data_IF_716142378487
#
_entry.id   IF_716142378487
#
_cell.length_a   1.000
_cell.length_b   1.000
_cell.length_c   1.000
_cell.angle_alpha   90.00
_cell.angle_beta   90.00
_cell.angle_gamma   90.00
#
_symmetry.space_group_name_H-M   'P 1'
#
loop_
_entity.id
_entity.type
_entity.pdbx_description
1 polymer ?
#
# COMPACT_ATOMS: atom_id res chain seq x y z
N UNK A 1 -6.62 -14.18 20.73
CA UNK A 1 -5.72 -13.75 19.49
C UNK A 1 -6.22 -14.27 18.38
N UNK A 2 -6.70 -12.87 18.23
CA UNK A 2 -7.89 -12.83 16.63
C UNK A 2 -7.01 -13.11 14.93
N UNK A 3 -6.99 -14.09 14.74
CA UNK A 3 -6.47 -15.04 13.66
C UNK A 3 -6.85 -14.19 12.38
N UNK A 4 -5.36 -13.48 11.97
CA UNK A 4 -5.59 -13.06 10.66
C UNK A 4 -6.50 -13.44 9.66
N UNK A 5 -7.31 -12.60 8.92
CA UNK A 5 -8.01 -13.54 8.19
C UNK A 5 -7.68 -13.96 6.84
N UNK A 6 -7.56 -15.14 6.65
CA UNK A 6 -6.19 -16.34 5.99
C UNK A 6 -7.35 -15.93 4.37
N UNK A 7 -7.11 -15.61 3.46
CA UNK A 7 -7.71 -15.23 2.24
C UNK A 7 -7.18 -16.63 1.06
N UNK A 8 -7.90 -17.76 0.63
CA UNK A 8 -7.64 -18.49 -0.13
C UNK A 8 -7.60 -18.14 -1.36
N UNK A 9 -6.47 -17.62 -2.06
CA UNK A 9 -6.08 -18.00 -3.31
C UNK A 9 -6.28 -19.01 -4.25
N UNK A 10 -6.77 -19.09 -5.10
CA UNK A 10 -7.28 -20.24 -6.25
C UNK A 10 -5.69 -20.18 -7.09
N UNK A 11 -5.23 -21.58 -7.07
CA UNK A 11 -4.16 -22.20 -7.45
C UNK A 11 -2.49 -22.21 -6.67
N UNK A 12 -2.90 -21.46 -5.20
CA UNK A 12 -1.99 -20.81 -4.84
C UNK A 12 -2.00 -21.44 -3.33
N UNK A 13 -3.36 -21.82 -2.84
CA UNK A 13 -3.60 -21.99 -1.54
C UNK A 13 -4.17 -21.30 -0.78
N UNK A 14 -4.11 -21.25 0.62
CA UNK A 14 -4.09 -20.30 1.79
C UNK A 14 -3.01 -19.85 2.17
N UNK A 15 -2.65 -18.16 1.88
CA UNK A 15 -1.59 -17.33 1.71
C UNK A 15 -1.94 -16.65 2.71
N UNK A 16 -1.33 -16.53 3.68
CA UNK A 16 -0.99 -15.35 4.76
C UNK A 16 -0.30 -13.99 4.24
N UNK A 17 -0.69 -13.51 3.08
CA UNK A 17 -0.04 -12.53 2.33
C UNK A 17 -0.28 -10.90 3.30
N UNK A 18 -0.84 -11.29 4.42
CA UNK A 18 -0.76 -10.19 5.57
C UNK A 18 0.54 -10.35 6.03
N UNK A 19 1.53 -11.03 6.05
CA UNK A 19 2.72 -11.05 6.73
C UNK A 19 3.56 -10.41 5.18
N UNK A 20 3.33 -10.22 4.49
CA UNK A 20 3.58 -9.48 3.65
C UNK A 20 3.34 -8.15 2.92
N UNK A 21 2.41 -7.74 3.14
CA UNK A 21 1.66 -6.37 3.68
C UNK A 21 2.06 -5.70 4.74
N UNK A 22 1.92 -6.57 5.44
CA UNK A 22 1.99 -5.65 7.33
C UNK A 22 3.39 -5.10 7.30
N UNK A 23 3.14 -4.18 8.13
CA UNK A 23 4.58 -3.66 9.01
C UNK A 23 4.88 -2.20 7.94
N UNK A 24 6.39 -2.39 8.02
CA UNK A 24 7.11 -0.64 6.94
C UNK A 24 7.30 -1.28 6.03
N UNK A 25 7.19 -0.05 4.67
CA UNK A 25 7.81 -0.01 3.37
C UNK A 25 8.28 1.42 3.16
N UNK A 26 9.27 1.22 2.76
CA UNK A 26 10.06 2.36 1.63
C UNK A 26 8.75 3.12 0.20
N UNK A 27 8.65 3.99 0.15
CA UNK A 27 7.77 4.66 -1.04
C UNK A 27 8.14 5.79 -1.41
N UNK A 28 8.24 5.40 -2.78
CA UNK A 28 7.70 7.22 -3.98
C UNK A 28 6.34 7.08 -3.85
N UNK A 29 6.18 8.91 -3.65
CA UNK A 29 5.31 9.51 -4.02
C UNK A 29 4.88 10.18 -5.48
N UNK A 30 4.76 9.55 -6.73
CA UNK A 30 4.73 10.34 -8.23
C UNK A 30 3.57 11.26 -8.19
N UNK A 31 3.16 12.78 -8.31
CA UNK A 31 2.63 13.29 -8.25
C UNK A 31 2.57 13.55 -9.93
N UNK A 32 1.48 13.64 -10.51
CA UNK A 32 1.50 14.21 -12.24
C UNK A 32 1.85 15.64 -12.22
N UNK A 33 2.24 16.43 -11.38
CA UNK A 33 2.95 18.33 -11.60
C UNK A 33 4.22 18.57 -11.24
N UNK A 34 4.77 17.38 -10.79
CA UNK A 34 5.85 17.15 -10.53
C UNK A 34 6.87 16.12 -11.24
N UNK A 35 8.15 16.68 -11.36
CA UNK A 35 9.12 16.08 -12.02
C UNK A 35 9.91 15.23 -10.89
N UNK A 36 9.98 15.19 -10.25
CA UNK A 36 10.73 14.67 -8.84
C UNK A 36 10.00 14.17 -7.77
N UNK A 37 9.75 12.30 -7.64
CA UNK A 37 9.21 11.89 -6.87
C UNK A 37 9.50 12.27 -5.39
N UNK A 38 8.39 11.89 -4.43
CA UNK A 38 8.67 12.37 -2.89
C UNK A 38 8.85 10.71 -2.21
N UNK A 39 9.99 11.18 -1.24
CA UNK A 39 9.95 9.82 -0.22
C UNK A 39 9.06 9.97 0.62
N UNK A 40 8.16 9.05 0.72
CA UNK A 40 7.22 8.30 1.67
C UNK A 40 7.85 6.63 2.62
N UNK A 41 6.98 6.93 3.63
CA UNK A 41 7.19 5.52 4.15
C UNK A 41 5.27 5.07 4.82
N UNK A 42 5.06 3.83 4.35
CA UNK A 42 3.76 3.26 4.54
C UNK A 42 4.01 1.89 5.21
N UNK A 43 3.09 2.02 6.21
CA UNK A 43 3.27 0.95 7.02
C UNK A 43 1.80 0.58 7.54
N UNK A 44 1.40 -0.42 7.27
CA UNK A 44 -0.05 -1.18 7.68
C UNK A 44 0.14 -2.12 9.01
N UNK A 45 -0.39 -1.37 9.88
CA UNK A 45 -0.80 -1.99 11.23
C UNK A 45 -1.43 -3.46 11.23
N UNK A 46 -2.33 -3.66 10.34
CA UNK A 46 -3.63 -4.40 10.10
C UNK A 46 -3.70 -4.27 8.51
N UNK A 47 -5.05 -5.23 8.02
CA UNK A 47 -5.08 -5.09 6.80
C UNK A 47 -6.01 -3.75 6.78
N UNK A 48 -7.20 -3.82 7.59
CA UNK A 48 -8.45 -2.93 7.53
C UNK A 48 -7.50 -1.40 8.32
N UNK A 49 -6.23 -0.96 8.54
CA UNK A 49 -5.45 0.47 8.92
C UNK A 49 -4.44 0.29 8.25
N UNK A 50 -3.78 1.38 8.01
CA UNK A 50 -2.13 1.46 7.09
C UNK A 50 -2.23 3.15 7.77
N UNK A 51 -1.24 3.43 7.42
CA UNK A 51 -0.61 5.03 7.45
C UNK A 51 0.21 5.27 6.39
N UNK A 52 0.46 6.51 6.04
CA UNK A 52 1.35 7.03 5.18
C UNK A 52 1.95 8.04 5.96
N UNK A 53 3.55 8.00 5.95
CA UNK A 53 4.23 8.97 6.46
C UNK A 53 5.19 9.72 5.32
N UNK A 54 4.76 11.06 5.06
CA UNK A 54 5.53 11.61 4.09
C UNK A 54 7.20 12.04 4.48
N UNK A 55 8.29 11.59 3.66
CA UNK A 55 9.09 12.51 4.55
C UNK A 55 9.40 14.01 4.92
N UNK A 56 9.80 14.90 6.15
CA UNK A 56 9.45 16.25 6.35
C UNK A 56 10.81 16.76 5.46
N UNK A 57 11.52 16.19 4.81
CA UNK A 57 12.51 16.39 3.64
C UNK A 57 12.07 16.92 2.01
N UNK A 58 10.50 16.24 1.87
CA UNK A 58 9.79 16.85 0.72
C UNK A 58 9.48 18.23 0.89
N UNK A 59 10.69 19.13 1.04
CA UNK A 59 10.66 20.27 0.99
C UNK A 59 9.63 21.25 -0.10
N UNK A 60 9.54 20.11 -1.22
CA UNK A 60 8.93 20.79 -2.16
C UNK A 60 7.02 20.39 -2.46
N UNK A 61 6.99 19.41 -1.17
CA UNK A 61 5.38 19.01 -1.00
C UNK A 61 3.93 19.61 -0.41
N UNK A 62 3.99 21.22 -0.62
CA UNK A 62 3.37 22.14 0.76
C UNK A 62 1.92 21.11 0.92
N UNK A 63 1.21 20.66 -0.28
CA UNK A 63 0.09 20.25 -0.23
C UNK A 63 -0.14 18.88 -0.02
N UNK A 64 0.94 18.18 0.67
CA UNK A 64 0.51 16.71 0.58
C UNK A 64 0.92 16.64 2.58
N UNK A 65 -0.32 16.45 3.20
CA UNK A 65 -0.51 15.63 5.08
C UNK A 65 0.89 15.16 4.99
N UNK A 66 1.48 15.27 5.74
CA UNK A 66 3.19 14.92 6.92
C UNK A 66 2.14 13.26 7.46
N UNK A 67 1.25 13.35 7.35
CA UNK A 67 0.45 11.79 8.23
C UNK A 67 -0.71 11.51 7.83
N UNK A 68 -1.35 10.43 6.78
CA UNK A 68 -2.52 9.97 6.49
C UNK A 68 -2.78 8.83 7.00
N UNK A 69 -3.71 8.36 7.67
CA UNK A 69 -4.70 7.58 8.04
C UNK A 69 -5.11 6.66 7.13
N UNK A 70 -5.22 5.66 6.71
CA UNK A 70 -5.76 4.94 6.03
C UNK A 70 -6.82 3.90 6.63
N UNK A 71 -8.03 3.76 5.95
CA UNK A 71 -8.94 3.05 6.84
C UNK A 71 -9.78 1.78 5.53
N UNK A 72 -9.93 0.68 5.43
CA UNK A 72 -10.12 -0.27 4.36
C UNK A 72 -12.25 0.20 4.36
N UNK A 73 -12.20 0.35 3.20
CA UNK A 73 -13.56 0.41 2.49
C UNK A 73 -14.37 -0.65 1.26
N UNK A 74 -13.18 -1.44 1.44
CA UNK A 74 -13.82 -2.64 0.28
C UNK A 74 -13.60 -4.10 1.15
N UNK A 75 -13.96 -4.79 0.75
CA UNK A 75 -12.88 -6.20 0.71
C UNK A 75 -11.89 -6.82 -0.03
N UNK A 76 -10.85 -7.47 0.15
CA UNK A 76 -9.67 -7.48 -0.72
C UNK A 76 -9.63 -9.05 -1.81
N UNK A 77 -9.51 -8.07 -2.81
CA UNK A 77 -10.14 -9.26 -3.92
C UNK A 77 -8.76 -9.65 -4.38
N UNK A 78 -8.68 -11.34 -5.17
CA UNK A 78 -7.72 -11.33 -5.67
C UNK A 78 -7.83 -10.73 -7.61
N UNK A 79 -7.04 -9.88 -8.08
CA UNK A 79 -6.84 -9.56 -9.87
C UNK A 79 -6.61 -10.50 -10.44
N UNK A 80 -7.30 -10.19 -12.25
CA UNK A 80 -6.17 -11.31 -12.80
C UNK A 80 -4.72 -10.74 -13.74
N UNK A 81 -4.48 -9.58 -12.91
CA UNK A 81 -3.05 -8.54 -13.59
C UNK A 81 -1.86 -9.48 -12.48
N UNK A 82 -1.22 -9.73 -13.80
CA UNK A 82 -0.03 -10.13 -13.87
C UNK A 82 0.36 -11.10 -12.28
N UNK A 83 0.04 -12.19 -12.14
CA UNK A 83 0.58 -13.06 -11.21
C UNK A 83 0.18 -13.28 -9.79
N UNK A 84 -1.59 -12.65 -10.07
CA UNK A 84 -2.23 -12.78 -9.08
C UNK A 84 -2.62 -11.77 -7.98
N UNK A 85 -2.62 -10.67 -8.72
CA UNK A 85 -2.49 -9.58 -7.36
C UNK A 85 -3.34 -9.68 -6.58
N UNK A 86 -3.27 -8.99 -5.20
CA UNK A 86 -4.83 -8.58 -4.32
C UNK A 86 -4.80 -7.04 -4.54
N UNK A 87 -6.35 -6.68 -4.66
CA UNK A 87 -6.59 -5.14 -4.57
C UNK A 87 -7.98 -4.93 -3.96
N UNK A 88 -7.83 -4.09 -3.14
CA UNK A 88 -8.65 -3.41 -2.23
C UNK A 88 -8.77 -1.60 -2.23
N UNK A 89 -9.73 -1.53 -1.86
CA UNK A 89 -9.97 -0.13 -1.63
C UNK A 89 -9.88 0.64 -0.19
N UNK A 90 -9.13 1.54 0.05
CA UNK A 90 -8.77 2.38 1.32
C UNK A 90 -9.23 3.51 1.02
N UNK A 91 -9.74 4.31 2.80
CA UNK A 91 -10.28 5.30 2.40
C UNK A 91 -9.03 6.22 3.67
N UNK A 92 -8.95 7.88 3.23
CA UNK A 92 -8.58 8.30 4.40
C UNK A 92 -9.60 9.73 4.61
N UNK A 93 -10.25 9.38 5.45
CA UNK A 93 -11.31 10.77 5.69
C UNK A 93 -11.03 12.37 5.59
N UNK A 94 -10.10 12.11 6.51
CA UNK A 94 -8.68 13.29 5.97
C UNK A 94 -7.67 13.23 5.36
N UNK A 95 -7.15 13.30 4.40
CA UNK A 95 -8.10 14.94 3.73
C UNK A 95 -8.70 13.95 2.56
N UNK A 96 -9.68 13.89 2.57
CA UNK A 96 -10.52 12.81 1.76
C UNK A 96 -10.14 12.43 0.66
N UNK A 97 -9.30 11.48 0.72
CA UNK A 97 -8.81 10.46 -0.31
C UNK A 97 -9.58 9.17 -0.13
N UNK A 98 -9.52 8.75 -1.69
CA UNK A 98 -10.15 7.19 -1.84
C UNK A 98 -8.48 6.51 -2.45
N UNK A 99 -8.56 5.14 -1.76
CA UNK A 99 -7.12 4.89 -1.98
C UNK A 99 -7.34 3.57 -2.90
N UNK A 100 -6.76 3.39 -3.93
CA UNK A 100 -7.09 1.76 -4.38
C UNK A 100 -5.84 1.39 -4.18
N UNK A 101 -5.26 -0.12 -3.81
CA UNK A 101 -3.95 -0.75 -3.30
C UNK A 101 -4.09 -1.83 -4.11
N UNK A 102 -3.04 -2.17 -4.61
CA UNK A 102 -2.73 -2.77 -5.73
C UNK A 102 -0.90 -3.45 -4.99
N UNK A 103 -1.37 -4.90 -4.51
CA UNK A 103 -0.22 -5.34 -3.97
C UNK A 103 0.07 -6.50 -4.69
N UNK A 104 1.36 -6.52 -5.29
CA UNK A 104 2.15 -8.17 -5.78
C UNK A 104 3.06 -8.78 -4.60
N UNK A 105 3.54 -9.77 -5.00
CA UNK A 105 4.95 -10.53 -4.08
C UNK A 105 5.93 -9.27 -4.17
N UNK A 106 6.54 -8.80 -3.45
CA UNK A 106 7.60 -7.30 -3.10
C UNK A 106 6.85 -6.16 -2.94
N UNK A 107 5.92 -5.93 -3.89
CA UNK A 107 5.73 -4.57 -4.83
C UNK A 107 3.99 -4.22 -4.16
N UNK A 108 3.49 -2.85 -3.60
CA UNK A 108 2.33 -2.67 -3.36
C UNK A 108 2.77 -1.26 -4.36
N UNK A 109 1.54 -0.58 -4.95
CA UNK A 109 1.15 0.62 -5.46
C UNK A 109 -0.10 0.89 -4.60
N UNK A 110 0.16 2.32 -4.42
CA UNK A 110 -1.56 3.37 -4.00
C UNK A 110 -2.21 4.23 -4.75
N UNK A 111 -2.84 3.68 -5.67
CA UNK A 111 -3.19 5.09 -6.85
C UNK A 111 -4.42 5.71 -5.63
N UNK A 112 -4.34 7.23 -5.30
CA UNK A 112 -4.47 8.12 -4.50
C UNK A 112 -5.61 9.24 -5.36
N UNK A 113 -7.05 8.88 -5.10
CA UNK A 113 -7.72 9.49 -5.92
C UNK A 113 -8.58 10.59 -5.01
N UNK A 114 -8.93 11.78 -5.20
CA UNK A 114 -10.25 12.83 -5.16
C UNK A 114 -11.60 11.78 -4.30
N UNK A 115 -11.67 12.06 -2.65
CA UNK A 115 -12.91 11.16 -2.27
C UNK A 115 -14.23 11.59 -3.17
N UNK A 116 -14.43 12.58 -3.68
CA UNK A 116 -15.66 12.80 -4.16
C UNK A 116 -15.85 13.06 -5.45
N UNK A 117 -14.05 12.48 -6.46
CA UNK A 117 -14.07 12.49 -7.95
C UNK A 117 -12.74 11.12 -7.62
N UNK A 118 -13.65 10.14 -8.24
CA UNK A 118 -12.72 8.45 -8.36
C UNK A 118 -11.79 9.15 -9.57
N UNK A 119 -12.48 9.55 -10.29
CA UNK A 119 -11.58 9.99 -11.84
C UNK A 119 -10.92 11.12 -11.73
N UNK A 120 -10.22 11.87 -10.95
CA UNK A 120 -9.25 12.94 -10.72
C UNK A 120 -8.46 12.10 -9.84
N UNK A 121 -7.37 11.00 -10.49
CA UNK A 121 -5.86 10.88 -9.39
C UNK A 121 -5.49 11.80 -9.10
N UNK A 122 -5.11 11.93 -7.93
CA UNK A 122 -4.13 13.05 -7.37
C UNK A 122 -2.96 12.68 -7.45
N UNK A 123 -2.47 11.36 -6.92
CA UNK A 123 -0.99 10.88 -7.28
C UNK A 123 -1.03 9.65 -6.95
N UNK A 124 0.52 8.81 -7.38
CA UNK A 124 0.29 7.21 -7.19
C UNK A 124 1.62 7.32 -6.30
N UNK A 125 1.53 5.89 -4.97
CA UNK A 125 2.76 5.46 -4.09
C UNK A 125 2.93 4.52 -4.59
N UNK A 126 4.46 4.17 -4.58
CA UNK A 126 5.20 2.87 -5.29
C UNK A 126 6.43 2.63 -3.86
N UNK A 127 5.82 1.52 -3.48
CA UNK A 127 6.65 0.68 -2.41
C UNK A 127 7.15 -0.46 -2.93
N UNK A 128 8.31 -0.94 -2.43
CA UNK A 128 8.48 -2.31 -2.93
C UNK A 128 9.48 -2.75 -1.51
N UNK A 129 9.60 -3.96 -1.69
CA UNK A 129 10.58 -4.68 -0.84
C UNK A 129 11.07 -5.79 -1.34
N UNK A 130 12.75 -6.00 -1.54
CA UNK A 130 13.59 -6.20 -2.03
C UNK A 130 13.80 -8.21 -1.96
N UNK A 131 14.49 -8.94 -2.33
CA UNK A 131 15.02 -10.00 -1.99
C UNK A 131 15.50 -10.26 -0.52
N UNK A 132 16.54 -9.61 -0.36
CA UNK A 132 17.08 -9.04 1.07
C UNK A 132 16.33 -9.28 2.03
N UNK A 133 14.81 -8.21 1.77
CA UNK A 133 14.34 -8.01 2.94
C UNK A 133 13.73 -9.46 3.85
N UNK A 134 13.23 -10.13 2.21
CA UNK A 134 12.48 -11.19 2.84
C UNK A 134 13.57 -12.67 3.52
N UNK A 135 14.84 -12.16 2.25
CA UNK A 135 15.71 -13.07 3.25
C UNK A 135 15.90 -13.26 4.88
N UNK A 136 16.15 -11.54 4.81
CA UNK A 136 16.01 -11.55 6.25
C UNK A 136 15.02 -11.77 7.24
N UNK A 137 13.78 -11.61 6.87
CA UNK A 137 12.79 -12.11 7.58
C UNK A 137 12.57 -13.28 7.65
N UNK A 138 12.01 -14.04 6.67
CA UNK A 138 12.03 -15.52 6.41
C UNK A 138 13.41 -16.32 6.30
N UNK A 139 14.28 -16.36 7.12
CA UNK A 139 15.58 -17.33 6.83
C UNK A 139 15.24 -18.48 6.36
N UNK A 140 15.64 -18.95 5.22
CA UNK A 140 15.47 -20.97 4.93
C UNK A 140 16.51 -21.35 6.09
N UNK A 141 15.90 -21.95 6.96
CA UNK A 141 17.03 -22.63 7.02
C UNK A 141 17.12 -24.14 6.55
N UNK A 142 18.33 -23.84 6.36
CA UNK A 142 19.33 -24.99 5.30
C UNK A 142 19.11 -26.85 5.96
#
# INVERSE_FOLDING_TARGET
MSRHPTVAIPDVGPMDHAWDLLGHWTAMIEQPEREAPVRATVEFASWDRGEVRIAADAVDAPDLPGRVTLELASAVQRTDAGGGALQWILVAPEPNWTVQATLWPGALHLFVHDGEDFRRELFRVHARRTAEYYDRKYPIEE
#
